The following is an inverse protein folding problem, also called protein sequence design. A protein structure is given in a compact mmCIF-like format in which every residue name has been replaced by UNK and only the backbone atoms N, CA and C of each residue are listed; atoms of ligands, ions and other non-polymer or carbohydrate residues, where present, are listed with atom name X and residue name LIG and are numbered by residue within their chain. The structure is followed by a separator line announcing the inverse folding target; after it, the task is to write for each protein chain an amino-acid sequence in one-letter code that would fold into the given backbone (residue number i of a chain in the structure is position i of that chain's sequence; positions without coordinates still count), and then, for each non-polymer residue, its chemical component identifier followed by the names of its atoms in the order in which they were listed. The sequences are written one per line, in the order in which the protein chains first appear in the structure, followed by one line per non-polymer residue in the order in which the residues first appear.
data_IF_245588413436
#
_entry.id   IF_245588413436
#
_cell.length_a   1.000
_cell.length_b   1.000
_cell.length_c   1.000
_cell.angle_alpha   90.00
_cell.angle_beta   90.00
_cell.angle_gamma   90.00
#
_symmetry.space_group_name_H-M   'P 1'
#
loop_
_entity.id
_entity.type
_entity.pdbx_description
1 polymer ?
#
# COMPACT_ATOMS: atom_id res chain seq x y z
N UNK A 1 35.73 -2.87 -11.31
CA UNK A 1 35.36 -3.84 -10.24
C UNK A 1 34.84 -2.91 -9.00
N UNK A 2 34.92 -1.68 -8.61
CA UNK A 2 34.25 -0.97 -7.83
C UNK A 2 32.66 -0.54 -7.41
N UNK A 3 32.17 -0.49 -8.90
CA UNK A 3 30.84 -0.39 -9.07
C UNK A 3 30.17 -1.97 -8.42
N UNK A 4 30.47 -2.74 -8.77
CA UNK A 4 30.06 -4.14 -9.04
C UNK A 4 30.17 -4.62 -7.59
N UNK A 5 31.11 -4.28 -6.89
CA UNK A 5 31.21 -3.93 -5.74
C UNK A 5 30.02 -3.54 -4.38
N UNK A 6 30.22 -2.22 -5.27
CA UNK A 6 29.38 -1.60 -4.42
C UNK A 6 27.63 -1.82 -4.77
N UNK A 7 27.23 -2.10 -5.89
CA UNK A 7 26.19 -2.53 -6.28
C UNK A 7 25.82 -3.71 -5.72
N UNK A 8 26.73 -5.11 -5.29
CA UNK A 8 26.52 -6.36 -4.00
C UNK A 8 26.14 -6.05 -2.36
N UNK A 9 26.67 -4.85 -2.21
CA UNK A 9 26.82 -4.34 -0.99
C UNK A 9 25.62 -3.45 -0.18
N UNK A 10 24.99 -2.89 -1.17
CA UNK A 10 23.59 -2.27 -1.16
C UNK A 10 22.42 -3.38 -1.70
N UNK A 11 22.78 -4.21 -2.30
CA UNK A 11 21.67 -5.45 -2.82
C UNK A 11 21.50 -6.24 -1.83
N UNK A 12 22.92 -6.34 -1.11
CA UNK A 12 22.88 -7.44 0.16
C UNK A 12 22.31 -6.67 1.29
N UNK A 13 22.41 -5.16 1.42
CA UNK A 13 21.97 -4.86 2.52
C UNK A 13 20.83 -4.61 2.71
N UNK A 14 20.09 -3.95 1.67
CA UNK A 14 18.23 -3.71 0.93
C UNK A 14 17.80 -5.26 0.93
N UNK A 15 18.39 -6.41 0.48
CA UNK A 15 17.51 -7.83 1.02
C UNK A 15 17.73 -8.69 2.47
N UNK A 16 18.52 -7.46 3.07
CA UNK A 16 18.74 -7.94 4.80
C UNK A 16 17.79 -7.32 5.37
N UNK A 17 17.47 -6.36 4.99
CA UNK A 17 16.75 -4.89 5.92
C UNK A 17 15.05 -5.04 5.80
N UNK A 18 14.81 -6.14 4.32
CA UNK A 18 13.61 -6.14 4.08
C UNK A 18 12.79 -7.17 5.08
N UNK A 19 11.83 -6.87 6.07
CA UNK A 19 11.22 -7.50 6.92
C UNK A 19 10.14 -8.23 6.09
N UNK A 20 9.73 -9.90 6.04
CA UNK A 20 8.69 -10.24 5.31
C UNK A 20 7.16 -9.66 5.87
N UNK A 21 6.61 -9.47 5.05
CA UNK A 21 5.24 -8.79 5.40
C UNK A 21 4.25 -9.57 4.99
N UNK A 22 2.58 -9.42 5.37
CA UNK A 22 2.05 -10.46 5.38
C UNK A 22 0.63 -10.24 5.26
N UNK A 23 -0.04 -9.91 3.95
CA UNK A 23 -1.18 -9.43 3.74
C UNK A 23 -2.56 -9.79 4.28
N UNK A 24 -3.80 -9.70 4.98
CA UNK A 24 -4.65 -10.32 5.12
C UNK A 24 -5.66 -9.20 4.28
N UNK A 25 -6.65 -10.16 3.79
CA UNK A 25 -7.87 -9.30 2.71
C UNK A 25 -9.25 -9.46 3.46
N UNK A 26 -10.02 -8.41 3.86
CA UNK A 26 -11.31 -8.98 3.77
C UNK A 26 -12.17 -7.54 2.90
N UNK A 27 -13.49 -7.78 2.86
CA UNK A 27 -14.43 -7.36 1.58
C UNK A 27 -15.56 -7.12 2.69
N UNK A 28 -16.16 -5.99 1.71
CA UNK A 28 -17.59 -5.61 1.84
C UNK A 28 -18.25 -5.09 0.43
N UNK A 29 -19.53 -5.64 0.70
CA UNK A 29 -20.30 -5.26 -0.70
C UNK A 29 -21.37 -4.30 0.08
N UNK A 30 -20.70 -3.04 -0.95
CA UNK A 30 -21.93 -1.75 -0.43
C UNK A 30 -22.81 -1.62 -1.49
N UNK A 31 -23.88 -1.79 -1.13
CA UNK A 31 -24.84 -1.27 -1.89
C UNK A 31 -25.25 0.70 -2.11
N UNK A 32 -24.92 0.70 -2.99
CA UNK A 32 -25.53 2.21 -3.59
C UNK A 32 -26.84 2.33 -3.00
N UNK A 33 -27.22 2.74 -2.51
CA UNK A 33 -28.87 3.49 -2.27
C UNK A 33 -29.37 4.44 -3.17
N UNK A 34 -28.96 4.20 -4.54
CA UNK A 34 -29.68 5.25 -5.43
C UNK A 34 -31.16 4.99 -5.39
N UNK A 35 -32.06 5.53 -4.31
CA UNK A 35 -33.42 5.70 -4.56
C UNK A 35 -33.95 6.07 -5.70
N UNK A 36 -35.18 5.31 -6.16
CA UNK A 36 -35.78 5.26 -7.26
C UNK A 36 -35.16 5.12 -8.40
N UNK A 37 -35.77 3.98 -9.44
CA UNK A 37 -36.21 3.36 -10.66
C UNK A 37 -34.55 2.80 -11.39
N UNK A 38 -35.05 1.66 -11.58
CA UNK A 38 -34.36 0.39 -11.80
C UNK A 38 -34.28 0.56 -13.35
N UNK A 39 -34.74 1.59 -14.35
CA UNK A 39 -34.07 1.24 -15.97
C UNK A 39 -33.23 1.91 -16.93
N UNK A 40 -32.76 2.70 -16.15
CA UNK A 40 -30.95 3.44 -17.07
C UNK A 40 -29.79 2.97 -16.30
N UNK A 41 -29.25 1.92 -16.75
CA UNK A 41 -27.73 1.20 -16.56
C UNK A 41 -26.90 2.45 -17.54
N UNK A 42 -26.86 3.54 -17.36
CA UNK A 42 -26.28 4.25 -18.33
C UNK A 42 -24.90 4.64 -17.85
N UNK A 43 -23.72 4.76 -18.85
CA UNK A 43 -22.37 4.88 -18.60
C UNK A 43 -21.41 6.06 -17.84
N UNK A 44 -22.46 6.84 -17.38
CA UNK A 44 -22.18 7.56 -15.79
C UNK A 44 -21.89 6.79 -14.82
N UNK A 45 -22.36 5.87 -14.19
CA UNK A 45 -22.05 4.99 -13.57
C UNK A 45 -20.52 4.50 -13.05
N UNK A 46 -19.88 4.48 -14.43
CA UNK A 46 -18.32 4.28 -14.16
C UNK A 46 -17.05 5.32 -13.19
N UNK A 47 -18.08 6.69 -13.87
CA UNK A 47 -17.33 8.14 -12.75
C UNK A 47 -17.45 7.97 -11.51
N UNK A 48 -19.12 7.34 -11.73
CA UNK A 48 -19.90 7.47 -9.66
C UNK A 48 -19.13 6.61 -8.74
N UNK A 49 -18.50 5.18 -9.73
CA UNK A 49 -17.75 4.13 -8.79
C UNK A 49 -16.73 4.57 -8.31
N UNK A 50 -15.79 5.23 -8.76
CA UNK A 50 -14.49 5.70 -8.46
C UNK A 50 -14.56 6.60 -7.54
N UNK A 51 -15.21 7.30 -7.44
CA UNK A 51 -15.77 8.30 -7.00
C UNK A 51 -16.11 8.17 -5.26
N UNK A 52 -16.93 7.29 -5.74
CA UNK A 52 -18.01 6.45 -4.30
C UNK A 52 -16.80 5.70 -3.62
N UNK A 53 -15.62 4.90 -4.19
CA UNK A 53 -14.40 4.20 -3.95
C UNK A 53 -13.36 5.76 -2.91
N UNK A 54 -13.63 6.56 -3.35
CA UNK A 54 -12.39 7.08 -2.53
C UNK A 54 -13.50 8.04 -1.75
N UNK A 55 -15.25 8.06 -1.65
CA UNK A 55 -15.21 8.26 -0.54
C UNK A 55 -15.60 7.22 0.69
N UNK A 56 -15.33 6.13 0.33
CA UNK A 56 -15.25 5.06 1.58
C UNK A 56 -14.03 4.86 1.91
N UNK A 57 -12.72 5.17 1.13
CA UNK A 57 -11.79 5.20 1.55
C UNK A 57 -11.20 6.15 2.41
N UNK A 58 -11.93 7.00 2.23
CA UNK A 58 -11.93 8.26 3.13
C UNK A 58 -12.59 7.99 4.69
N UNK A 59 -13.84 7.14 4.46
CA UNK A 59 -14.72 7.13 5.59
C UNK A 59 -13.79 5.48 6.32
N UNK A 60 -13.19 5.12 5.82
CA UNK A 60 -12.68 3.53 6.06
C UNK A 60 -11.18 4.15 7.13
N UNK A 61 -10.09 4.68 6.35
CA UNK A 61 -9.22 5.18 7.16
C UNK A 61 -8.99 6.36 7.59
N UNK A 62 -10.22 6.93 8.12
CA UNK A 62 -10.54 8.15 9.00
C UNK A 62 -10.41 7.82 10.28
N UNK A 63 -9.42 8.97 10.80
CA UNK A 63 -8.83 8.43 12.66
C UNK A 63 -10.19 8.02 13.59
N UNK A 64 -11.30 8.69 13.40
CA UNK A 64 -12.23 7.66 13.88
C UNK A 64 -12.10 6.38 13.90
N UNK A 65 -12.27 5.71 12.84
CA UNK A 65 -12.41 4.00 12.29
C UNK A 65 -10.88 3.41 13.12
N UNK A 66 -9.94 4.05 12.76
CA UNK A 66 -8.73 3.44 12.63
C UNK A 66 -8.45 3.26 14.61
N UNK A 67 -8.84 4.96 14.78
CA UNK A 67 -8.66 5.25 16.73
C UNK A 67 -9.14 3.95 17.29
N UNK A 68 -10.38 3.68 16.66
CA UNK A 68 -11.26 2.73 17.15
C UNK A 68 -10.97 0.97 16.88
N UNK A 69 -10.32 0.83 15.70
CA UNK A 69 -9.71 -0.01 15.99
C UNK A 69 -8.75 -1.09 16.69
N UNK A 70 -7.78 0.75 17.26
CA UNK A 70 -6.77 0.23 17.78
C UNK A 70 -7.14 -0.10 19.45
N UNK A 71 -8.23 0.88 19.75
CA UNK A 71 -8.69 0.73 21.23
C UNK A 71 -9.60 -0.94 21.38
N UNK A 72 -9.91 -1.02 20.35
CA UNK A 72 -10.52 -2.48 20.54
C UNK A 72 -9.99 -3.55 20.52
N UNK A 73 -8.81 -3.43 19.70
CA UNK A 73 -7.47 -4.63 20.08
C UNK A 73 -6.90 -4.47 20.84
N UNK A 74 -6.20 -3.21 21.45
CA UNK A 74 -5.36 -3.00 22.53
C UNK A 74 -3.99 -2.88 21.56
N UNK A 75 -4.16 -2.38 20.39
CA UNK A 75 -2.97 -2.23 19.52
C UNK A 75 -1.75 -1.39 20.26
N UNK A 76 -0.58 -1.66 20.00
CA UNK A 76 0.66 -0.88 20.27
C UNK A 76 1.34 0.13 19.56
N UNK A 77 0.46 0.22 18.27
CA UNK A 77 0.93 0.96 17.46
C UNK A 77 -0.08 2.38 17.28
N UNK A 78 0.34 3.53 16.66
CA UNK A 78 -0.05 4.73 16.81
C UNK A 78 -1.27 4.87 15.46
N UNK A 79 -2.12 5.67 15.12
CA UNK A 79 -3.04 5.81 13.70
C UNK A 79 -2.30 5.98 12.98
N UNK A 80 -1.15 6.43 12.73
CA UNK A 80 -0.43 6.84 11.34
C UNK A 80 -0.07 5.70 10.87
N UNK A 81 0.75 4.72 11.91
CA UNK A 81 1.52 2.95 11.79
C UNK A 81 -0.16 2.61 11.23
N UNK A 82 -1.15 2.38 11.65
CA UNK A 82 -1.98 1.71 11.19
C UNK A 82 -2.51 2.21 9.95
N UNK A 83 -2.49 3.38 9.66
CA UNK A 83 -2.88 3.91 8.49
C UNK A 83 -2.07 3.78 7.46
N UNK A 84 -0.98 3.51 7.95
CA UNK A 84 -0.27 2.80 6.24
C UNK A 84 -0.53 1.63 6.22
N UNK A 85 -0.55 1.19 7.25
CA UNK A 85 -0.66 -0.91 7.19
C UNK A 85 -2.49 -0.92 6.03
N UNK A 86 -3.03 -0.02 6.45
CA UNK A 86 -4.58 -0.34 5.68
C UNK A 86 -4.35 0.41 3.89
N UNK A 87 -4.70 -0.62 3.60
CA UNK A 87 -4.94 -0.35 2.16
C UNK A 87 -6.36 -0.49 1.40
N UNK A 88 -6.72 0.54 1.13
CA UNK A 88 -8.45 0.45 0.81
C UNK A 88 -8.76 0.44 -1.15
N UNK A 89 -8.65 -0.74 -1.60
CA UNK A 89 -9.05 -0.98 -2.87
C UNK A 89 -10.52 -1.35 -3.84
N UNK A 90 -11.05 -1.02 -4.69
CA UNK A 90 -12.45 -1.25 -5.16
C UNK A 90 -11.80 -2.33 -6.37
N UNK A 91 -11.68 -3.96 -6.28
CA UNK A 91 -11.15 -4.77 -7.76
C UNK A 91 -12.49 -4.52 -8.77
N UNK A 92 -11.78 -3.98 -9.77
CA UNK A 92 -12.66 -4.18 -10.89
C UNK A 92 -13.94 -3.13 -11.01
N UNK A 93 -13.89 -2.10 -10.47
CA UNK A 93 -14.89 -1.50 -10.52
C UNK A 93 -16.54 -2.01 -10.06
N UNK A 94 -16.38 -2.80 -9.23
CA UNK A 94 -17.71 -3.60 -8.49
C UNK A 94 -18.03 -2.57 -7.16
N UNK A 95 -19.39 -2.84 -6.69
CA UNK A 95 -20.01 -2.54 -5.55
C UNK A 95 -18.98 -3.04 -4.41
N UNK A 96 -17.87 -4.06 -4.60
CA UNK A 96 -17.10 -4.58 -2.88
C UNK A 96 -15.83 -3.65 -3.13
N UNK A 97 -15.61 -3.46 -1.85
CA UNK A 97 -14.60 -2.52 -1.11
C UNK A 97 -13.95 -4.05 -0.48
N UNK A 98 -12.53 -3.90 -1.11
CA UNK A 98 -11.08 -4.89 -0.63
C UNK A 98 -10.20 -3.70 0.33
N UNK A 99 -10.53 -4.18 1.64
CA UNK A 99 -9.78 -3.70 2.72
C UNK A 99 -8.47 -4.93 2.70
N UNK A 100 -7.25 -4.40 3.02
CA UNK A 100 -6.05 -4.99 2.73
C UNK A 100 -5.26 -4.36 4.30
N UNK A 101 -4.77 -5.55 5.04
CA UNK A 101 -3.98 -5.17 5.64
C UNK A 101 -2.12 -5.53 5.63
N UNK A 102 -1.33 -4.61 5.65
CA UNK A 102 -0.05 -5.13 5.89
C UNK A 102 0.53 -5.46 7.01
N UNK A 103 0.93 -6.42 7.23
CA UNK A 103 2.26 -6.05 8.61
C UNK A 103 3.26 -7.51 8.67
N UNK A 104 3.85 -7.80 10.16
CA UNK A 104 5.03 -8.28 10.05
C UNK A 104 4.71 -9.67 10.59
N UNK A 105 2.99 -9.69 11.22
CA UNK A 105 2.62 -10.84 11.83
C UNK A 105 1.19 -11.42 11.11
N UNK A 106 1.66 -12.35 10.34
CA UNK A 106 0.03 -12.90 9.78
C UNK A 106 -0.92 -13.00 10.71
N UNK A 107 -1.36 -13.63 12.08
CA UNK A 107 -2.11 -13.49 12.94
C UNK A 107 -2.87 -11.88 13.36
N UNK A 108 -2.27 -11.20 13.07
CA UNK A 108 -2.37 -9.73 13.64
C UNK A 108 -2.52 -8.96 12.67
N UNK A 109 -2.43 -9.37 11.07
CA UNK A 109 -3.07 -8.98 9.53
C UNK A 109 -4.37 -9.70 9.88
N UNK A 110 -4.70 -10.60 9.98
CA UNK A 110 -6.15 -10.79 10.17
C UNK A 110 -6.88 -10.54 10.84
N UNK A 111 -6.30 -10.85 12.49
CA UNK A 111 -7.56 -9.92 13.35
C UNK A 111 -7.72 -8.50 13.00
N UNK A 112 -6.74 -7.49 12.39
CA UNK A 112 -6.95 -5.99 12.58
C UNK A 112 -7.95 -5.88 11.01
N UNK A 113 -7.42 -6.45 9.94
CA UNK A 113 -8.24 -6.57 8.84
C UNK A 113 -9.68 -6.20 8.89
N UNK A 114 -10.02 -7.92 9.55
CA UNK A 114 -11.55 -8.07 10.03
C UNK A 114 -12.09 -6.82 10.82
N UNK A 115 -11.61 -6.78 11.97
CA UNK A 115 -12.00 -5.70 13.00
C UNK A 115 -12.12 -4.19 12.42
N UNK A 116 -11.16 -3.42 10.89
CA UNK A 116 -10.85 -2.46 10.16
C UNK A 116 -12.68 -3.07 9.26
N UNK A 117 -12.98 -3.77 8.76
CA UNK A 117 -13.62 -4.34 8.18
C UNK A 117 -15.13 -4.31 9.21
N UNK A 118 -15.37 -4.69 9.81
CA UNK A 118 -16.31 -4.74 11.00
C UNK A 118 -17.05 -2.87 11.81
N UNK A 119 -15.67 -2.81 12.13
CA UNK A 119 -15.69 -1.13 12.41
C UNK A 119 -16.32 -0.16 11.24
N UNK A 120 -15.86 -0.44 9.92
CA UNK A 120 -15.99 0.60 8.75
C UNK A 120 -17.12 0.31 8.29
N UNK A 121 -17.75 -1.03 8.66
CA UNK A 121 -19.04 -1.19 8.18
C UNK A 121 -20.16 -0.10 8.75
N UNK A 122 -20.36 -0.69 9.78
CA UNK A 122 -21.11 0.38 11.34
C UNK A 122 -20.87 2.02 10.81
N UNK A 123 -19.69 2.26 10.64
CA UNK A 123 -19.67 4.13 10.45
C UNK A 123 -20.32 4.27 9.18
N UNK A 124 -19.51 3.38 8.15
CA UNK A 124 -20.11 3.65 7.03
C UNK A 124 -21.98 3.68 6.44
N UNK A 125 -22.87 2.57 7.07
CA UNK A 125 -23.73 2.65 7.30
C UNK A 125 -24.65 4.04 8.60
N UNK A 126 -23.77 4.51 9.35
CA UNK A 126 -23.87 5.59 10.04
C UNK A 126 -24.11 6.76 9.79
N UNK A 127 -23.06 7.36 8.94
CA UNK A 127 -22.51 8.31 8.16
C UNK A 127 -23.66 8.27 6.45
N UNK A 128 -23.62 7.10 5.67
CA UNK A 128 -24.29 7.33 4.75
C UNK A 128 -25.73 6.69 4.62
N UNK A 129 -26.15 6.26 5.65
CA UNK A 129 -27.31 5.63 5.77
C UNK A 129 -27.72 4.88 4.64
N UNK A 130 -29.06 3.72 4.61
CA UNK A 130 -29.41 2.53 3.94
C UNK A 130 -29.42 1.49 4.42
N UNK A 131 -28.57 0.85 3.82
CA UNK A 131 -28.60 -0.71 4.26
C UNK A 131 -27.36 -0.74 4.63
N UNK A 132 -26.75 -1.51 5.94
CA UNK A 132 -25.88 -1.94 6.26
C UNK A 132 -25.03 -2.24 5.54
N UNK A 133 -23.48 -2.08 4.98
CA UNK A 133 -22.28 -2.88 4.57
C UNK A 133 -22.36 -4.35 4.27
N UNK A 134 -22.76 -5.55 3.62
CA UNK A 134 -22.84 -7.13 3.72
C UNK A 134 -21.08 -7.35 3.40
N UNK A 135 -21.00 -8.59 4.66
CA UNK A 135 -19.54 -9.10 4.43
C UNK A 135 -19.65 -9.98 3.64
N UNK A 136 -18.55 -9.55 2.82
CA UNK A 136 -18.27 -10.83 1.82
C UNK A 136 -17.56 -11.69 1.75
N UNK A 137 -16.27 -11.57 2.43
CA UNK A 137 -14.92 -12.16 2.53
C UNK A 137 -14.50 -11.61 4.16
N UNK A 138 -14.19 -12.41 5.19
CA UNK A 138 -13.61 -12.40 5.95
C UNK A 138 -12.20 -12.84 5.68
N UNK A 139 -11.23 -12.21 6.63
CA UNK A 139 -9.99 -12.39 6.46
C UNK A 139 -9.94 -13.79 7.27
N UNK A 140 -9.13 -15.00 6.47
CA UNK A 140 -9.10 -16.36 6.92
C UNK A 140 -7.86 -16.74 6.90
N UNK A 141 -7.00 -16.14 6.22
CA UNK A 141 -5.10 -15.95 5.81
C UNK A 141 -4.62 -14.84 5.30
N UNK A 142 -3.61 -14.75 5.91
CA UNK A 142 -2.65 -13.90 5.28
C UNK A 142 -1.58 -14.05 4.28
N UNK A 143 -1.14 -13.82 3.13
CA UNK A 143 -0.52 -13.98 2.04
C UNK A 143 0.89 -13.23 2.46
N UNK A 144 1.97 -14.08 2.19
CA UNK A 144 3.45 -13.59 2.22
C UNK A 144 3.29 -12.24 0.71
N UNK A 145 3.86 -11.18 1.69
CA UNK A 145 3.63 -9.82 0.59
C UNK A 145 5.68 -9.78 0.29
N UNK A 146 5.99 -10.58 -0.35
CA UNK A 146 7.34 -10.35 -0.68
C UNK A 146 7.33 -8.77 -1.21
N UNK A 147 7.93 -7.46 -0.80
CA UNK A 147 7.84 -6.35 -2.04
C UNK A 147 8.94 -7.05 -2.69
N UNK A 148 8.65 -6.07 -3.73
CA UNK A 148 8.96 -6.57 -5.16
C UNK A 148 10.56 -6.43 -5.40
N UNK A 149 11.22 -7.87 -4.80
CA UNK A 149 13.09 -6.93 -5.01
C UNK A 149 13.71 -6.09 -6.25
N UNK A 150 12.92 -7.04 -7.35
CA UNK A 150 13.08 -6.30 -9.14
C UNK A 150 13.08 -4.41 -8.94
N UNK A 151 12.04 -3.69 -8.11
CA UNK A 151 12.21 -2.49 -7.91
C UNK A 151 13.10 -1.85 -6.96
N UNK A 152 13.40 -2.63 -5.88
CA UNK A 152 14.13 -2.11 -5.05
C UNK A 152 15.65 -2.34 -5.04
N UNK A 153 15.97 -3.37 -6.77
CA UNK A 153 17.07 -3.81 -7.38
C UNK A 153 17.53 -2.43 -8.36
N UNK A 154 16.16 -2.28 -8.85
CA UNK A 154 16.69 -1.08 -10.23
C UNK A 154 16.80 -0.03 -9.67
N UNK A 155 16.64 0.57 -8.55
CA UNK A 155 16.61 1.73 -7.39
C UNK A 155 18.51 1.74 -7.16
N UNK A 156 18.31 0.19 -6.53
CA UNK A 156 19.83 0.67 -5.84
C UNK A 156 20.80 0.34 -7.02
N UNK A 157 20.67 -0.11 -8.55
CA UNK A 157 21.11 -0.18 -9.77
C UNK A 157 21.08 1.20 -10.56
N UNK A 158 20.59 1.87 -10.55
CA UNK A 158 20.16 3.69 -10.83
C UNK A 158 20.87 4.69 -9.65
N UNK A 159 21.25 4.30 -8.61
CA UNK A 159 21.67 5.10 -7.45
C UNK A 159 23.68 4.75 -7.51
N UNK A 160 23.83 3.59 -8.03
CA UNK A 160 25.17 3.10 -8.44
C UNK A 160 25.90 3.29 -9.32
N UNK A 161 24.80 3.36 -10.45
CA UNK A 161 25.14 3.99 -11.40
C UNK A 161 25.34 5.73 -11.79
N UNK A 162 24.97 6.41 -10.89
CA UNK A 162 25.15 7.93 -10.73
C UNK A 162 26.08 8.42 -9.39
N UNK A 163 26.47 7.22 -8.40
CA UNK A 163 27.39 7.58 -7.87
C UNK A 163 28.83 7.15 -8.91
N UNK A 164 29.05 6.41 -9.48
CA UNK A 164 30.13 5.51 -10.22
C UNK A 164 30.24 6.83 -11.62
N UNK A 165 29.54 7.58 -11.56
CA UNK A 165 29.69 8.34 -12.84
C UNK A 165 30.25 9.49 -11.88
N UNK A 166 29.33 10.11 -11.07
CA UNK A 166 30.25 11.07 -9.93
C UNK A 166 31.91 11.03 -9.89
N UNK A 167 31.85 9.89 -9.20
CA UNK A 167 33.40 9.42 -9.05
C UNK A 167 34.22 9.82 -10.12
N UNK A 168 34.06 9.61 -11.11
CA UNK A 168 34.56 9.24 -12.45
C UNK A 168 34.90 10.68 -12.93
N UNK A 169 33.96 11.62 -12.57
CA UNK A 169 33.73 12.56 -12.85
C UNK A 169 35.11 13.96 -11.93
N UNK A 170 34.80 13.08 -11.03
CA UNK A 170 35.88 13.73 -9.39
C UNK A 170 37.20 13.40 -10.31
N UNK A 171 37.47 12.04 -10.47
CA UNK A 171 38.61 11.87 -10.83
C UNK A 171 39.58 12.47 -12.29
N UNK A 172 38.94 12.66 -12.93
CA UNK A 172 38.48 12.92 -14.41
C UNK A 172 39.23 14.47 -13.70
N UNK A 173 38.75 15.71 -13.06
CA UNK A 173 39.12 16.76 -12.38
C UNK A 173 40.17 17.05 -12.09
N UNK A 174 40.38 16.15 -11.21
CA UNK A 174 41.43 15.53 -10.41
C UNK A 174 42.67 15.40 -10.25
N UNK A 175 42.56 15.28 -12.17
CA UNK A 175 43.94 14.70 -12.64
C UNK A 175 43.89 15.75 -13.63
N UNK A 176 45.10 16.55 -13.05
CA UNK A 176 45.53 17.39 -13.64
C UNK A 176 47.05 16.92 -14.69
N UNK A 177 46.83 15.72 -15.16
CA UNK A 177 48.14 15.19 -15.68
C UNK A 177 48.44 15.82 -17.09
N UNK A 178 48.59 16.87 -17.45
CA UNK A 178 49.40 17.53 -19.08
C UNK A 178 49.70 16.61 -19.48
N UNK A 179 49.07 15.81 -20.52
CA UNK A 179 49.50 15.01 -21.48
C UNK A 179 50.25 15.91 -22.48
N UNK A 180 51.53 16.56 -22.86
CA UNK A 180 52.06 17.32 -23.95
C UNK A 180 52.11 16.29 -24.69
N UNK A 181 51.45 16.02 -26.01
CA UNK A 181 52.05 15.75 -27.34
C UNK A 181 53.44 16.44 -27.20
N UNK A 182 54.38 15.49 -27.40
CA UNK A 182 55.60 15.79 -28.29
C UNK A 182 55.67 14.55 -29.15
N UNK A 183 55.35 14.76 -30.50
CA UNK A 183 55.93 14.41 -31.61
C UNK A 183 55.13 13.13 -32.25
#
# INVERSE_FOLDING_TARGET
ISVAVLGLILGGYCHFLVSDSYQADASLYITANTGTDSSNVSYSNLQTSAALTNDYENIIKSRYVLMQVIENLGLSVDYDQLYDMVTVTNPEETHIIQISVTCEIPDDAIIIANEVMNVSAKEIYKIIGGTEPAVVSEAMYAEDVKPSTLKYAAIGALLGLVLSCGVIAVRVILDTTIKTEED
#
